data_IF_658236803374
#
_entry.id   IF_658236803374
#
_cell.length_a   1.000
_cell.length_b   1.000
_cell.length_c   1.000
_cell.angle_alpha   90.00
_cell.angle_beta   90.00
_cell.angle_gamma   90.00
#
_symmetry.space_group_name_H-M   'P 1'
#
loop_
_entity.id
_entity.type
_entity.pdbx_description
1 polymer ?
#
# COMPACT_ATOMS: atom_id res chain seq x y z
N UNK A 1 -56.31 -49.18 54.98
CA UNK A 1 -54.64 -48.58 54.97
C UNK A 1 -54.36 -48.82 53.58
N UNK A 2 -54.04 -47.80 52.30
CA UNK A 2 -53.12 -48.13 51.04
C UNK A 2 -51.97 -47.32 51.75
N UNK A 3 -50.94 -48.23 51.11
CA UNK A 3 -49.84 -47.94 51.28
C UNK A 3 -49.19 -47.00 49.44
N UNK A 4 -48.84 -45.98 49.21
CA UNK A 4 -48.59 -45.37 48.12
C UNK A 4 -47.05 -45.53 48.00
N UNK A 5 -46.70 -45.98 47.05
CA UNK A 5 -44.81 -46.08 46.67
C UNK A 5 -44.58 -44.60 46.20
N UNK A 6 -43.43 -43.90 47.08
CA UNK A 6 -42.94 -42.89 46.62
C UNK A 6 -41.93 -43.07 45.58
N UNK A 7 -41.60 -43.14 44.22
CA UNK A 7 -40.59 -43.30 43.54
C UNK A 7 -39.76 -42.27 43.49
N UNK A 8 -38.78 -42.16 43.99
CA UNK A 8 -37.29 -41.50 43.82
C UNK A 8 -36.68 -40.92 42.12
N UNK A 9 -37.36 -40.21 41.97
CA UNK A 9 -36.40 -39.96 40.17
C UNK A 9 -35.66 -39.16 40.73
N UNK A 10 -34.13 -40.19 40.16
CA UNK A 10 -33.11 -39.56 40.56
C UNK A 10 -32.59 -38.92 38.97
N UNK A 11 -32.59 -37.56 39.48
CA UNK A 11 -32.05 -37.04 38.26
C UNK A 11 -30.79 -37.14 37.91
N UNK A 12 -30.24 -37.53 36.57
CA UNK A 12 -28.89 -37.90 36.63
C UNK A 12 -28.47 -36.56 35.59
N UNK A 13 -28.85 -35.21 36.30
CA UNK A 13 -27.99 -34.04 35.74
C UNK A 13 -26.20 -34.81 35.65
N UNK A 14 -26.21 -34.87 34.30
CA UNK A 14 -24.96 -34.88 33.97
C UNK A 14 -24.29 -33.74 33.52
N UNK A 15 -23.83 -33.27 33.98
CA UNK A 15 -22.90 -31.89 33.92
C UNK A 15 -22.41 -32.19 32.80
N UNK A 16 -22.56 -31.39 31.39
CA UNK A 16 -22.28 -30.70 30.28
C UNK A 16 -21.07 -29.56 30.63
N UNK A 17 -20.11 -30.34 30.73
CA UNK A 17 -18.87 -29.64 30.99
C UNK A 17 -18.02 -29.22 29.81
N UNK A 18 -18.48 -27.77 29.70
CA UNK A 18 -18.47 -26.84 28.36
C UNK A 18 -16.33 -27.01 28.72
N UNK A 19 -15.72 -27.48 27.47
CA UNK A 19 -14.79 -27.72 27.35
C UNK A 19 -14.04 -26.38 27.29
N UNK A 20 -13.27 -25.43 28.08
CA UNK A 20 -12.94 -24.42 27.62
C UNK A 20 -12.57 -23.94 26.30
N UNK A 21 -12.81 -23.14 25.87
CA UNK A 21 -12.51 -22.64 24.31
C UNK A 21 -11.14 -22.16 24.21
N UNK A 22 -10.52 -22.67 24.17
CA UNK A 22 -8.84 -22.39 23.86
C UNK A 22 -8.86 -21.36 22.53
N UNK A 23 -8.36 -20.48 23.32
CA UNK A 23 -8.40 -18.93 22.02
C UNK A 23 -7.46 -19.32 21.21
N UNK A 24 -7.44 -19.04 19.77
CA UNK A 24 -6.53 -19.14 18.62
C UNK A 24 -5.38 -18.04 19.14
N UNK A 25 -3.85 -18.93 18.80
CA UNK A 25 -3.09 -18.58 18.63
C UNK A 25 -2.81 -16.88 17.58
N UNK A 26 -2.84 -16.08 18.01
CA UNK A 26 -2.56 -14.91 16.85
C UNK A 26 -1.50 -14.74 16.26
N UNK A 27 -0.97 -14.66 14.96
CA UNK A 27 0.18 -14.48 14.11
C UNK A 27 1.30 -13.25 15.12
N UNK A 28 2.27 -14.20 15.66
CA UNK A 28 3.31 -13.53 16.62
C UNK A 28 2.73 -12.67 17.90
N UNK A 29 1.72 -13.01 18.27
CA UNK A 29 0.65 -12.26 19.47
C UNK A 29 0.22 -10.99 18.62
N UNK A 30 -0.33 -10.63 17.52
CA UNK A 30 -0.42 -9.44 16.92
C UNK A 30 -2.21 -9.30 16.03
N UNK A 31 -2.79 -8.70 16.45
CA UNK A 31 -4.47 -8.47 16.54
C UNK A 31 -4.53 -7.57 14.72
N UNK A 32 -3.24 -6.89 14.23
CA UNK A 32 -3.93 -5.57 13.26
C UNK A 32 -2.84 -5.92 12.64
N UNK A 33 -3.09 -6.05 11.04
CA UNK A 33 -1.46 -6.22 10.12
C UNK A 33 -2.83 -4.96 9.20
N UNK A 34 -1.83 -4.39 8.23
CA UNK A 34 -1.46 -3.35 6.84
C UNK A 34 -1.33 -4.51 6.03
N UNK A 35 -1.47 -4.72 4.35
CA UNK A 35 -1.38 -5.33 3.77
C UNK A 35 -1.20 -5.29 2.12
N UNK A 36 -0.66 -5.42 1.77
CA UNK A 36 -0.54 -5.46 -0.09
C UNK A 36 -0.30 -7.08 -0.68
N UNK A 37 -1.38 -6.69 -1.66
CA UNK A 37 -1.14 -8.30 -2.42
C UNK A 37 -1.22 -7.35 -3.87
N UNK A 38 -0.60 -8.83 -4.82
CA UNK A 38 -1.00 -8.82 -6.38
C UNK A 38 -0.91 -9.71 -6.88
N UNK A 39 -1.52 -10.00 -7.59
CA UNK A 39 -1.26 -11.03 -9.06
C UNK A 39 -0.68 -10.63 -10.16
N UNK A 40 0.54 -10.33 -10.39
CA UNK A 40 1.20 -10.06 -11.67
C UNK A 40 1.72 -11.08 -12.26
N UNK A 41 1.68 -10.75 -13.64
CA UNK A 41 1.83 -11.88 -14.92
C UNK A 41 1.96 -11.06 -15.93
N UNK A 42 3.60 -11.08 -16.40
CA UNK A 42 4.02 -10.91 -17.49
C UNK A 42 3.05 -11.22 -18.94
N UNK A 43 3.26 -10.72 -20.26
CA UNK A 43 2.52 -10.66 -21.46
C UNK A 43 1.26 -9.62 -21.30
N UNK A 44 0.54 -10.22 -22.46
CA UNK A 44 -0.73 -9.05 -22.81
C UNK A 44 -1.92 -9.56 -21.94
N UNK A 45 -2.17 -10.08 -21.12
CA UNK A 45 -3.88 -10.76 -20.99
C UNK A 45 -4.88 -10.00 -19.98
N UNK A 46 -3.57 -8.78 -19.60
CA UNK A 46 -4.36 -7.47 -19.31
C UNK A 46 -5.44 -7.30 -17.89
N UNK A 47 -4.81 -9.00 -17.19
CA UNK A 47 -5.62 -9.16 -15.98
C UNK A 47 -5.24 -8.98 -14.60
N UNK A 48 -4.14 -8.15 -14.39
CA UNK A 48 -3.29 -7.88 -13.48
C UNK A 48 -4.30 -7.04 -12.38
N UNK A 49 -3.52 -7.20 -11.27
CA UNK A 49 -4.39 -6.84 -10.24
C UNK A 49 -3.84 -5.70 -8.80
N UNK A 50 -4.01 -5.73 -7.78
CA UNK A 50 -3.34 -5.17 -7.06
C UNK A 50 -4.60 -5.07 -6.18
N UNK A 51 -4.26 -5.00 -4.68
CA UNK A 51 -5.05 -4.93 -3.22
C UNK A 51 -4.28 -4.42 -2.03
N UNK A 52 -5.04 -3.41 -1.11
CA UNK A 52 -4.20 -2.31 -0.34
C UNK A 52 -5.27 -2.98 0.81
N UNK A 53 -4.74 -3.11 1.93
CA UNK A 53 -6.33 -3.35 3.09
C UNK A 53 -5.45 -3.60 4.36
N UNK A 54 -6.18 -3.71 5.30
CA UNK A 54 -6.18 -4.73 6.54
C UNK A 54 -6.72 -5.44 6.77
N UNK A 55 -5.87 -6.56 7.69
CA UNK A 55 -6.68 -7.85 8.27
C UNK A 55 -6.87 -7.30 9.96
N UNK A 56 -7.90 -8.07 10.49
CA UNK A 56 -7.93 -8.08 11.68
C UNK A 56 -8.14 -9.09 12.69
N UNK A 57 -7.13 -9.90 13.15
CA UNK A 57 -7.18 -10.99 14.00
C UNK A 57 -8.54 -11.16 15.10
N UNK A 58 -8.73 -12.46 15.28
CA UNK A 58 -9.12 -12.61 16.66
C UNK A 58 -8.85 -13.78 17.15
N UNK A 59 -8.83 -13.49 18.61
CA UNK A 59 -8.43 -14.86 19.59
C UNK A 59 -9.34 -16.29 19.26
N UNK A 60 -10.56 -15.78 18.59
CA UNK A 60 -11.76 -17.20 18.11
C UNK A 60 -11.22 -17.90 16.69
N UNK A 61 -10.07 -17.27 16.22
CA UNK A 61 -9.53 -18.20 14.81
C UNK A 61 -10.23 -17.37 13.86
N UNK A 62 -11.34 -16.22 13.74
CA UNK A 62 -12.00 -15.92 13.14
C UNK A 62 -10.32 -14.38 12.48
N UNK A 63 -10.42 -14.04 10.93
CA UNK A 63 -9.89 -13.15 10.66
C UNK A 63 -10.85 -12.09 9.69
N UNK A 64 -11.03 -10.99 9.41
CA UNK A 64 -11.83 -9.93 9.27
C UNK A 64 -10.33 -8.92 7.92
N UNK A 65 -11.12 -8.70 6.58
CA UNK A 65 -10.08 -8.03 5.36
C UNK A 65 -10.78 -6.86 5.19
N UNK A 66 -10.71 -5.96 4.81
CA UNK A 66 -11.03 -4.37 4.70
C UNK A 66 -10.13 -4.35 3.27
N UNK A 67 -10.16 -4.49 2.45
CA UNK A 67 -9.67 -3.90 1.22
C UNK A 67 -9.90 -3.38 0.14
N UNK A 68 -9.17 -2.67 -0.90
CA UNK A 68 -8.76 -1.87 -2.03
C UNK A 68 -9.00 -2.55 -3.32
N UNK A 69 -9.51 -2.49 -3.96
CA UNK A 69 -9.01 -3.75 -5.76
C UNK A 69 -9.01 -2.37 -6.24
N UNK A 70 -8.01 -2.39 -7.50
CA UNK A 70 -7.71 -2.15 -8.66
C UNK A 70 -7.34 -2.78 -9.51
N UNK A 71 -7.72 -3.28 -10.90
CA UNK A 71 -7.41 -4.11 -11.85
C UNK A 71 -7.54 -3.84 -13.45
N UNK A 72 -6.70 -4.02 -13.67
CA UNK A 72 -6.39 -3.47 -14.98
C UNK A 72 -7.97 -4.11 -16.18
N UNK A 73 -8.80 -5.02 -15.57
CA UNK A 73 -10.22 -5.48 -16.48
C UNK A 73 -11.42 -4.36 -15.72
N UNK A 74 -10.99 -3.44 -14.90
CA UNK A 74 -11.71 -2.67 -14.33
C UNK A 74 -11.12 -1.05 -14.05
N UNK A 75 -10.66 -0.50 -14.49
CA UNK A 75 -9.39 0.39 -14.08
C UNK A 75 -10.40 1.36 -13.94
N UNK A 76 -9.64 2.27 -12.63
CA UNK A 76 -10.18 3.39 -12.31
C UNK A 76 -9.16 4.32 -12.92
N UNK A 77 -10.07 5.56 -12.63
CA UNK A 77 -9.46 6.88 -12.92
C UNK A 77 -8.33 7.11 -11.82
N UNK A 78 -7.31 8.10 -11.39
CA UNK A 78 -6.97 8.45 -10.44
C UNK A 78 -7.53 9.74 -10.07
N UNK A 79 -7.45 9.99 -8.57
CA UNK A 79 -8.18 10.97 -8.02
C UNK A 79 -7.58 11.76 -7.26
N UNK A 80 -8.00 13.29 -7.95
CA UNK A 80 -7.12 14.44 -6.83
C UNK A 80 -7.53 14.30 -5.65
N UNK A 81 -6.91 14.90 -4.42
CA UNK A 81 -6.63 14.35 -3.15
C UNK A 81 -7.39 15.90 -2.36
N UNK A 82 -7.52 17.01 -3.45
CA UNK A 82 -7.86 18.31 -2.90
C UNK A 82 -6.76 19.26 -2.22
N UNK A 83 -5.76 18.21 -2.30
CA UNK A 83 -4.37 19.26 -1.63
C UNK A 83 -3.22 19.57 -2.51
N UNK A 84 -3.14 20.85 -2.62
CA UNK A 84 -1.89 21.17 -3.30
C UNK A 84 -0.67 21.87 -2.17
N UNK A 85 0.57 21.31 -2.37
CA UNK A 85 1.66 21.97 -1.60
C UNK A 85 1.97 23.69 -1.58
N UNK A 86 2.04 23.73 -0.51
CA UNK A 86 2.35 25.35 -0.53
C UNK A 86 3.39 25.77 -0.80
N UNK A 87 4.07 27.05 -1.06
CA UNK A 87 5.42 27.94 -1.47
C UNK A 87 6.16 27.61 -0.21
N UNK A 88 6.16 27.23 0.50
CA UNK A 88 7.05 26.30 1.31
C UNK A 88 7.77 25.25 1.29
N UNK A 89 7.71 24.24 0.80
CA UNK A 89 7.67 22.84 0.33
C UNK A 89 7.74 22.98 -1.40
N UNK A 90 7.05 23.71 -2.29
CA UNK A 90 7.13 23.76 -3.28
C UNK A 90 7.02 25.18 -4.29
N UNK A 91 6.92 25.28 -5.17
CA UNK A 91 7.22 26.08 -6.32
C UNK A 91 6.25 26.43 -7.65
N UNK A 92 5.65 27.35 -7.97
CA UNK A 92 5.63 27.67 -9.43
C UNK A 92 5.74 27.44 -10.54
N UNK A 93 7.34 27.77 -10.32
CA UNK A 93 8.44 27.98 -11.27
C UNK A 93 8.45 26.83 -12.23
N UNK A 94 8.33 26.75 -13.29
CA UNK A 94 8.48 25.69 -14.11
C UNK A 94 9.78 25.30 -14.91
N UNK A 95 10.70 26.46 -15.06
CA UNK A 95 12.75 26.76 -15.31
C UNK A 95 13.02 25.01 -15.49
N UNK A 96 13.79 24.54 -15.93
CA UNK A 96 14.72 23.07 -15.97
C UNK A 96 15.37 24.30 -14.77
N UNK A 97 16.37 22.74 -14.12
CA UNK A 97 16.94 23.56 -13.15
C UNK A 97 16.87 23.99 -11.15
N UNK A 98 15.15 23.52 -11.22
CA UNK A 98 14.58 23.86 -10.23
C UNK A 98 15.01 23.17 -9.04
N UNK A 99 15.16 23.52 -8.17
CA UNK A 99 15.71 22.75 -6.45
C UNK A 99 14.25 22.20 -5.70
N UNK A 100 12.64 22.71 -6.29
CA UNK A 100 11.66 22.39 -5.04
C UNK A 100 10.85 21.77 -6.15
N UNK A 101 9.86 21.28 -5.59
CA UNK A 101 8.82 20.34 -6.76
C UNK A 101 7.80 21.49 -6.79
N UNK A 102 6.70 21.19 -8.12
CA UNK A 102 6.07 22.20 -8.41
C UNK A 102 4.44 21.98 -7.52
N UNK A 103 4.18 23.37 -7.34
CA UNK A 103 2.82 22.92 -6.72
C UNK A 103 1.68 22.56 -7.48
N UNK A 104 1.82 21.13 -7.30
CA UNK A 104 0.55 20.63 -8.11
C UNK A 104 -0.49 19.94 -6.95
N UNK A 105 -1.54 19.77 -7.09
CA UNK A 105 -2.80 18.66 -6.20
C UNK A 105 -2.34 17.22 -6.45
N UNK A 106 -2.00 16.87 -5.26
CA UNK A 106 -1.55 15.44 -5.07
C UNK A 106 -2.96 14.47 -5.84
N UNK A 107 -2.38 13.82 -5.87
CA UNK A 107 -3.14 12.48 -6.82
C UNK A 107 -2.82 11.51 -6.30
N UNK A 108 -4.27 10.37 -6.09
CA UNK A 108 -4.19 9.24 -5.71
C UNK A 108 -4.64 8.07 -6.87
N UNK A 109 -4.89 6.73 -6.00
CA UNK A 109 -5.30 5.94 -6.94
C UNK A 109 -6.81 5.95 -6.59
N UNK A 110 -7.80 5.37 -7.28
CA UNK A 110 -9.33 6.36 -7.81
C UNK A 110 -10.02 5.01 -6.82
N UNK A 111 -11.08 5.81 -5.76
CA UNK A 111 -11.55 5.29 -4.62
C UNK A 111 -11.08 5.51 -3.18
N UNK A 112 -9.53 5.88 -3.37
CA UNK A 112 -8.93 5.94 -1.95
C UNK A 112 -9.43 6.38 -1.32
N UNK A 113 -9.84 8.00 -1.54
CA UNK A 113 -10.25 8.44 -0.06
C UNK A 113 -11.18 7.89 0.47
N UNK A 114 -12.04 7.45 -0.64
CA UNK A 114 -13.65 6.87 -0.07
C UNK A 114 -12.69 5.65 1.68
N UNK A 115 -14.04 4.70 1.66
CA UNK A 115 -14.02 3.16 2.64
C UNK A 115 -13.49 2.22 1.13
N UNK A 116 -12.87 1.43 1.78
CA UNK A 116 -12.36 0.01 1.17
C UNK A 116 -13.33 -0.60 0.28
N UNK A 117 -13.08 -0.60 -1.45
CA UNK A 117 -13.94 -0.83 -2.22
C UNK A 117 -14.76 -2.04 -2.61
N UNK A 118 -14.06 -3.04 -2.05
CA UNK A 118 -14.95 -4.27 -1.94
C UNK A 118 -15.25 -4.81 -0.42
N UNK A 119 -16.28 -5.83 -0.57
CA UNK A 119 -17.33 -5.93 0.96
C UNK A 119 -16.01 -6.20 1.34
N UNK A 120 -16.29 -6.19 2.92
CA UNK A 120 -15.66 -6.90 3.95
C UNK A 120 -15.26 -8.14 3.91
N UNK A 121 -14.74 -8.74 4.00
CA UNK A 121 -14.51 -10.34 4.05
C UNK A 121 -13.78 -11.10 5.15
N UNK A 122 -14.56 -12.44 5.66
CA UNK A 122 -14.22 -13.19 6.56
C UNK A 122 -13.99 -14.23 6.61
N UNK A 123 -12.91 -14.93 7.59
CA UNK A 123 -12.16 -16.02 6.60
C UNK A 123 -11.76 -16.92 8.27
N UNK A 124 -11.32 -17.88 8.46
CA UNK A 124 -10.82 -18.81 9.47
C UNK A 124 -9.04 -18.86 9.03
N UNK A 125 -8.55 -18.68 10.37
CA UNK A 125 -7.29 -18.91 10.46
C UNK A 125 -6.77 -19.91 11.50
N UNK A 126 -5.60 -20.17 10.96
CA UNK A 126 -4.66 -21.10 11.98
C UNK A 126 -3.65 -20.54 12.17
N UNK A 127 -2.48 -20.59 13.31
CA UNK A 127 -0.74 -20.55 13.54
C UNK A 127 -0.25 -21.84 14.10
N UNK A 128 0.55 -22.65 13.33
CA UNK A 128 1.27 -23.66 13.68
C UNK A 128 2.53 -23.35 13.67
N UNK A 129 3.98 -23.15 15.24
CA UNK A 129 4.52 -22.61 14.69
C UNK A 129 5.10 -21.11 14.20
N UNK A 130 5.96 -20.72 13.15
CA UNK A 130 6.08 -19.73 12.32
C UNK A 130 4.89 -19.73 11.31
N UNK A 131 4.16 -20.36 11.38
CA UNK A 131 3.33 -20.75 9.79
C UNK A 131 1.89 -20.08 10.11
N UNK A 132 1.29 -19.30 9.46
CA UNK A 132 0.24 -18.70 9.83
C UNK A 132 -0.94 -19.18 8.23
N UNK A 133 -1.92 -19.86 8.53
CA UNK A 133 -2.58 -20.19 7.04
C UNK A 133 -4.06 -19.16 7.26
N UNK A 134 -4.78 -19.43 6.33
CA UNK A 134 -5.49 -18.62 6.51
C UNK A 134 -6.29 -19.07 4.95
N UNK A 135 -8.09 -19.13 5.48
CA UNK A 135 -9.11 -19.88 4.76
C UNK A 135 -10.21 -18.46 4.67
N UNK A 136 -9.66 -17.91 3.13
CA UNK A 136 -11.55 -16.63 3.13
C UNK A 136 -12.45 -17.47 2.84
N UNK A 137 -13.68 -16.89 3.52
CA UNK A 137 -14.92 -17.19 3.31
C UNK A 137 -15.86 -16.85 2.40
N UNK A 138 -15.09 -17.27 0.78
CA UNK A 138 -15.26 -16.47 -0.45
C UNK A 138 -16.07 -17.58 -1.05
N UNK A 139 -16.71 -17.06 -2.15
CA UNK A 139 -17.56 -18.30 -3.44
C UNK A 139 -15.83 -18.70 -3.75
N UNK A 140 -14.72 -18.08 -4.05
CA UNK A 140 -13.95 -18.82 -4.88
C UNK A 140 -13.27 -19.25 -4.21
N UNK A 141 -12.01 -20.22 -4.07
CA UNK A 141 -11.18 -20.63 -3.31
C UNK A 141 -10.31 -19.62 -2.96
N UNK A 142 -10.12 -19.20 -2.03
CA UNK A 142 -9.19 -17.98 -1.47
C UNK A 142 -8.33 -18.55 -0.39
N UNK A 143 -7.04 -19.05 -0.62
CA UNK A 143 -6.40 -19.61 1.03
C UNK A 143 -4.68 -18.24 0.93
N UNK A 144 -4.33 -18.52 2.21
CA UNK A 144 -3.05 -17.86 2.18
C UNK A 144 -2.04 -18.36 2.79
N UNK A 145 -1.21 -18.55 2.56
CA UNK A 145 -0.08 -18.82 3.80
C UNK A 145 1.42 -18.48 3.92
N UNK A 146 1.87 -17.71 5.07
CA UNK A 146 2.25 -16.98 5.78
C UNK A 146 3.58 -17.15 6.44
N UNK A 147 4.55 -16.88 6.34
CA UNK A 147 5.44 -16.75 7.65
C UNK A 147 5.54 -15.89 8.48
N UNK A 148 5.76 -16.08 9.70
CA UNK A 148 5.95 -15.38 10.60
C UNK A 148 6.75 -14.66 11.19
N UNK A 149 7.45 -13.48 10.94
CA UNK A 149 9.02 -13.28 11.49
C UNK A 149 8.48 -12.29 12.40
N UNK A 150 8.73 -12.08 13.93
CA UNK A 150 9.04 -11.15 14.74
C UNK A 150 10.09 -10.22 15.04
N UNK A 151 10.16 -9.01 15.04
CA UNK A 151 10.91 -7.96 15.11
C UNK A 151 11.91 -8.80 16.71
N UNK A 152 12.69 -8.45 16.80
CA UNK A 152 14.06 -8.51 18.23
C UNK A 152 13.04 -8.24 18.82
N UNK A 153 12.67 -7.28 19.08
CA UNK A 153 11.48 -6.59 20.28
C UNK A 153 10.40 -7.14 20.51
N UNK A 154 9.49 -7.57 19.48
CA UNK A 154 8.27 -8.32 19.55
C UNK A 154 7.15 -7.33 19.54
N UNK A 155 7.04 -5.68 18.98
CA UNK A 155 6.40 -5.08 18.60
C UNK A 155 5.87 -5.02 17.66
N UNK A 156 6.78 -5.45 16.14
CA UNK A 156 6.00 -5.36 15.23
C UNK A 156 6.77 -7.48 14.65
N UNK A 157 5.50 -7.52 13.78
CA UNK A 157 5.55 -8.72 13.06
C UNK A 157 5.51 -8.43 11.73
N UNK A 158 6.34 -9.07 10.86
CA UNK A 158 6.22 -9.10 9.63
C UNK A 158 5.50 -10.59 9.36
N UNK A 159 4.76 -10.83 7.81
CA UNK A 159 4.56 -11.57 7.11
C UNK A 159 5.29 -11.54 5.90
N UNK A 160 6.00 -13.09 5.49
CA UNK A 160 6.34 -13.20 4.57
C UNK A 160 4.98 -14.21 3.64
N UNK A 161 5.04 -14.04 2.40
CA UNK A 161 3.99 -14.90 2.04
C UNK A 161 4.79 -15.92 1.04
N UNK A 162 4.34 -17.17 1.03
CA UNK A 162 4.65 -18.31 0.91
C UNK A 162 3.62 -19.10 0.03
N UNK A 163 2.54 -19.13 0.12
CA UNK A 163 1.75 -19.31 -1.18
C UNK A 163 0.07 -18.16 -1.11
N UNK A 164 -0.51 -18.24 -1.98
CA UNK A 164 -1.80 -17.75 -2.60
C UNK A 164 -2.62 -18.44 -3.19
N UNK A 165 -3.88 -18.97 -3.37
CA UNK A 165 -4.44 -19.26 -4.69
C UNK A 165 -4.94 -18.29 -5.50
N UNK A 166 -4.26 -16.88 -5.55
CA UNK A 166 -5.17 -15.60 -5.97
C UNK A 166 -4.03 -14.74 -6.72
N UNK A 167 -3.14 -14.32 -5.59
CA UNK A 167 -2.03 -13.70 -5.56
C UNK A 167 -0.32 -14.43 -6.00
N UNK A 168 0.32 -13.41 -6.71
CA UNK A 168 1.66 -14.36 -6.89
C UNK A 168 2.33 -12.99 -5.72
N UNK A 169 2.33 -12.10 -5.57
CA UNK A 169 3.51 -11.39 -4.58
C UNK A 169 2.61 -11.09 -3.86
N UNK A 170 2.75 -10.10 -2.40
CA UNK A 170 2.38 -10.03 -0.93
C UNK A 170 3.55 -9.47 0.10
N UNK A 171 2.90 -8.67 0.71
CA UNK A 171 4.06 -8.02 1.92
C UNK A 171 2.66 -7.31 2.79
N UNK A 172 2.70 -8.33 4.37
CA UNK A 172 2.25 -7.52 5.38
C UNK A 172 2.67 -7.40 6.74
N UNK A 173 2.19 -6.55 7.34
CA UNK A 173 2.99 -6.06 8.71
C UNK A 173 1.81 -5.76 9.88
N UNK A 174 2.05 -6.58 11.02
CA UNK A 174 1.31 -6.54 12.55
C UNK A 174 1.90 -5.83 13.55
N UNK A 175 0.68 -5.35 13.96
CA UNK A 175 1.05 -5.01 15.39
C UNK A 175 -0.15 -5.40 16.44
N UNK A 176 -0.71 -4.18 17.15
CA UNK A 176 -1.38 -4.24 18.42
C UNK A 176 -2.22 -2.82 18.48
N UNK A 177 -1.39 -2.00 17.74
CA UNK A 177 -1.55 -0.36 17.51
C UNK A 177 -2.95 -0.29 16.71
N UNK A 178 -4.16 0.60 17.05
CA UNK A 178 -5.61 0.79 15.99
C UNK A 178 -4.83 0.95 14.68
N UNK A 179 -5.61 0.62 14.49
CA UNK A 179 -5.75 0.46 12.20
C UNK A 179 -6.70 1.77 12.22
N UNK A 180 -7.47 2.59 13.32
CA UNK A 180 -7.55 4.06 13.25
C UNK A 180 -7.37 4.96 13.39
N UNK A 181 -5.98 5.41 13.57
CA UNK A 181 -4.85 6.01 14.18
C UNK A 181 -3.68 5.99 13.09
N UNK A 182 -2.90 7.11 12.36
CA UNK A 182 -1.79 7.26 11.56
C UNK A 182 -0.88 8.53 12.05
N UNK A 183 0.63 7.92 12.00
CA UNK A 183 1.42 9.47 12.12
C UNK A 183 1.50 10.83 11.39
N UNK A 184 1.70 12.13 11.70
CA UNK A 184 1.35 13.02 11.15
C UNK A 184 2.97 12.88 9.77
N UNK A 185 2.67 13.12 8.99
CA UNK A 185 3.62 13.82 7.78
C UNK A 185 4.88 14.18 8.77
N UNK A 186 5.22 15.16 10.00
CA UNK A 186 6.30 15.44 10.19
C UNK A 186 7.05 14.05 11.04
N UNK A 187 5.91 12.92 11.93
CA UNK A 187 6.73 12.17 12.73
C UNK A 187 7.74 11.52 11.45
N UNK A 188 6.49 11.04 10.11
CA UNK A 188 7.46 10.31 9.09
C UNK A 188 8.50 10.75 8.79
N UNK A 189 8.28 11.73 8.43
CA UNK A 189 9.79 13.00 7.84
C UNK A 189 10.80 12.71 8.87
N UNK A 190 10.59 13.16 10.30
CA UNK A 190 11.91 13.13 11.29
C UNK A 190 12.10 10.95 11.72
N UNK A 191 11.63 10.44 11.13
CA UNK A 191 11.82 9.12 11.23
C UNK A 191 13.64 8.91 11.47
N UNK A 192 14.24 8.25 12.35
CA UNK A 192 15.65 8.11 12.58
C UNK A 192 15.78 6.70 11.90
N UNK A 193 14.75 5.62 11.57
CA UNK A 193 15.36 4.51 11.04
C UNK A 193 15.87 4.65 9.16
N UNK A 194 16.61 4.01 9.13
CA UNK A 194 16.52 3.79 7.34
C UNK A 194 15.69 2.54 6.24
N UNK A 195 14.51 3.56 6.05
CA UNK A 195 13.39 3.07 4.82
C UNK A 195 14.30 2.17 3.60
N UNK A 196 13.71 1.11 3.26
CA UNK A 196 14.23 0.65 2.25
C UNK A 196 13.12 0.19 1.46
N UNK A 197 12.59 0.40 -0.27
CA UNK A 197 11.87 -0.14 -0.55
C UNK A 197 12.01 -1.35 -1.26
N UNK A 198 11.39 -2.45 -1.25
CA UNK A 198 11.18 -3.14 -2.20
C UNK A 198 10.06 -3.32 -3.03
N UNK A 199 10.01 -3.78 -3.86
CA UNK A 199 8.65 -3.61 -4.81
C UNK A 199 8.70 -5.14 -6.49
N UNK A 200 7.71 -5.84 -6.70
CA UNK A 200 7.11 -6.20 -7.68
C UNK A 200 6.23 -5.44 -8.35
N UNK A 201 6.69 -4.99 -9.96
CA UNK A 201 6.06 -4.10 -10.70
C UNK A 201 5.81 -4.73 -11.89
N UNK A 202 4.46 -4.40 -12.41
CA UNK A 202 4.48 -4.61 -13.60
C UNK A 202 4.20 -3.52 -14.62
N UNK A 203 4.67 -3.06 -15.66
CA UNK A 203 4.07 -2.23 -16.88
C UNK A 203 5.00 -3.20 -18.18
N UNK A 204 4.50 -2.28 -18.97
CA UNK A 204 4.85 -2.82 -20.19
C UNK A 204 5.38 -4.38 -20.62
N UNK A 205 3.91 -5.22 -20.37
CA UNK A 205 4.07 -6.84 -20.58
C UNK A 205 5.00 -7.45 -20.16
N UNK A 206 6.10 -6.79 -18.72
CA UNK A 206 7.00 -7.38 -17.96
C UNK A 206 6.83 -6.84 -16.12
N UNK A 207 7.07 -8.02 -15.70
CA UNK A 207 7.84 -8.20 -14.44
C UNK A 207 9.32 -7.61 -14.43
N UNK A 208 9.51 -6.54 -12.99
CA UNK A 208 10.52 -6.01 -12.25
C UNK A 208 10.29 -5.58 -10.96
N UNK A 209 11.40 -6.27 -10.60
CA UNK A 209 12.28 -6.39 -8.98
C UNK A 209 12.85 -5.46 -8.67
N UNK A 210 12.58 -5.35 -7.37
CA UNK A 210 13.13 -4.04 -7.44
C UNK A 210 13.54 -4.20 -5.72
N UNK A 211 14.79 -4.38 -5.35
CA UNK A 211 15.15 -4.95 -3.67
C UNK A 211 15.88 -3.75 -3.37
N UNK A 212 15.96 -3.67 -1.60
CA UNK A 212 16.98 -2.99 -0.77
C UNK A 212 17.08 -1.60 -1.54
N UNK A 213 16.27 -0.64 -2.40
CA UNK A 213 16.40 0.07 -2.72
C UNK A 213 16.48 1.57 -1.62
N UNK A 214 17.03 2.89 -1.08
CA UNK A 214 17.01 3.34 0.49
C UNK A 214 15.87 4.46 -0.21
N UNK A 215 14.90 4.45 0.85
CA UNK A 215 13.67 5.76 0.65
C UNK A 215 14.03 6.47 1.54
N UNK A 216 14.80 7.75 1.02
CA UNK A 216 14.88 8.93 2.28
C UNK A 216 13.75 9.76 2.06
N UNK A 217 13.20 9.35 3.19
CA UNK A 217 12.22 10.44 3.37
C UNK A 217 12.97 11.54 4.86
N UNK A 218 13.91 11.55 5.00
CA UNK A 218 14.48 12.86 5.39
C UNK A 218 15.09 14.23 4.43
N UNK A 219 15.12 13.41 2.81
CA UNK A 219 15.09 14.23 2.38
C UNK A 219 13.73 15.28 1.66
N UNK A 220 12.83 14.74 1.85
CA UNK A 220 11.85 15.59 1.76
C UNK A 220 11.73 16.55 2.70
N UNK A 221 10.98 17.55 2.20
CA UNK A 221 10.43 18.99 2.34
C UNK A 221 9.09 18.56 3.41
N UNK A 222 8.92 19.55 4.69
CA UNK A 222 7.51 19.40 5.00
C UNK A 222 7.20 20.43 4.95
N UNK A 223 5.45 20.75 4.21
CA UNK A 223 5.00 21.96 4.45
C UNK A 223 4.29 22.60 5.53
N UNK A 224 4.69 23.64 5.54
CA UNK A 224 4.25 24.62 7.08
C UNK A 224 3.00 24.54 6.82
N UNK A 225 2.42 24.69 6.38
CA UNK A 225 0.47 25.48 6.35
C UNK A 225 -0.13 23.94 5.73
N UNK A 226 0.48 23.33 4.51
CA UNK A 226 0.20 22.12 4.40
C UNK A 226 0.28 21.11 5.19
N UNK A 227 0.85 20.84 6.51
CA UNK A 227 1.68 20.23 7.74
C UNK A 227 1.25 18.39 6.71
N UNK A 228 0.03 18.43 6.34
CA UNK A 228 -0.09 16.29 5.60
C UNK A 228 0.44 16.27 4.78
N UNK A 229 1.82 17.32 4.37
CA UNK A 229 1.98 16.76 2.84
C UNK A 229 4.15 17.33 2.85
N UNK A 230 4.62 15.99 2.35
CA UNK A 230 5.77 15.94 2.20
C UNK A 230 5.96 16.04 0.93
N UNK A 231 7.06 17.19 0.47
CA UNK A 231 7.77 16.97 -0.88
C UNK A 231 9.16 16.56 -1.45
N UNK A 232 9.26 16.45 -2.62
CA UNK A 232 10.91 15.77 -2.62
C UNK A 232 11.42 16.03 -4.27
N UNK A 233 11.79 17.02 -4.89
CA UNK A 233 12.61 16.98 -6.33
C UNK A 233 13.78 15.97 -6.15
N UNK A 234 13.55 15.32 -7.10
CA UNK A 234 15.16 14.06 -7.26
C UNK A 234 15.10 14.86 -8.54
N UNK A 235 16.56 15.50 -8.70
CA UNK A 235 17.46 16.14 -9.60
C UNK A 235 17.98 15.40 -10.76
N UNK A 236 18.50 14.25 -10.73
CA UNK A 236 19.27 14.04 -11.43
C UNK A 236 19.08 12.43 -11.03
N UNK A 237 17.87 11.41 -11.28
CA UNK A 237 18.48 10.06 -11.61
C UNK A 237 18.98 9.29 -12.61
N UNK A 238 19.29 8.26 -12.25
CA UNK A 238 20.67 8.09 -13.41
C UNK A 238 19.56 7.01 -14.49
N UNK A 239 18.59 6.35 -14.38
CA UNK A 239 17.94 5.66 -14.87
C UNK A 239 16.49 6.12 -15.49
N UNK A 240 15.83 6.90 -14.86
CA UNK A 240 14.13 7.57 -14.67
C UNK A 240 14.61 8.67 -15.22
N UNK A 241 13.60 9.06 -16.21
CA UNK A 241 13.10 10.32 -16.84
C UNK A 241 14.37 10.44 -17.48
N UNK A 242 14.69 9.69 -18.82
CA UNK A 242 15.66 9.31 -19.88
C UNK A 242 14.76 9.94 -20.82
N UNK A 243 15.77 10.17 -21.85
CA UNK A 243 15.18 10.80 -23.12
C UNK A 243 14.49 9.41 -24.23
N UNK A 244 14.98 8.42 -24.01
CA UNK A 244 14.05 6.90 -24.69
C UNK A 244 14.12 5.75 -22.93
N UNK A 245 12.96 5.26 -23.20
CA UNK A 245 11.94 5.45 -23.77
C UNK A 245 10.92 6.87 -23.36
N UNK A 246 10.96 7.40 -21.91
CA UNK A 246 10.29 7.59 -20.99
C UNK A 246 9.51 9.25 -21.66
N UNK A 247 10.90 9.74 -22.37
CA UNK A 247 10.44 11.72 -22.35
C UNK A 247 11.63 12.01 -23.60
N UNK A 248 10.80 11.57 -25.06
CA UNK A 248 11.55 12.08 -26.01
C UNK A 248 11.74 13.41 -26.52
N UNK A 249 12.98 13.80 -26.58
CA UNK A 249 13.67 15.55 -26.55
C UNK A 249 13.35 16.15 -24.95
N UNK A 250 13.06 15.95 -24.18
CA UNK A 250 12.84 16.62 -23.17
C UNK A 250 13.47 16.14 -22.05
N UNK A 251 14.46 14.52 -22.01
CA UNK A 251 14.80 13.78 -20.60
C UNK A 251 16.32 13.58 -20.62
N UNK A 252 16.73 12.97 -19.74
CA UNK A 252 18.19 12.49 -19.92
C UNK A 252 19.01 11.97 -21.24
N UNK A 253 19.70 12.91 -21.26
CA UNK A 253 20.28 12.49 -22.64
C UNK A 253 20.12 13.46 -23.94
N UNK A 254 19.01 14.44 -23.90
CA UNK A 254 18.31 15.14 -24.78
C UNK A 254 19.30 16.37 -24.62
N UNK A 255 18.82 17.49 -25.46
CA UNK A 255 19.36 19.04 -25.40
C UNK A 255 18.80 19.41 -24.38
N UNK A 256 17.63 19.42 -23.75
CA UNK A 256 16.55 20.50 -22.34
C UNK A 256 17.76 18.86 -20.75
N UNK A 257 17.21 17.98 -21.36
CA UNK A 257 17.87 17.16 -19.86
C UNK A 257 17.44 17.35 -18.75
N UNK A 258 16.32 17.47 -18.76
CA UNK A 258 15.21 17.34 -17.91
C UNK A 258 15.03 16.03 -17.02
N UNK A 259 15.66 15.74 -16.15
CA UNK A 259 15.93 13.79 -15.78
C UNK A 259 14.74 13.91 -14.22
N UNK A 260 14.69 15.21 -14.22
CA UNK A 260 14.25 15.54 -12.43
C UNK A 260 12.41 14.80 -12.29
N UNK A 261 12.29 14.09 -10.83
CA UNK A 261 10.96 13.40 -10.72
C UNK A 261 10.53 14.60 -9.07
N UNK A 262 9.12 14.67 -9.56
CA UNK A 262 8.06 15.75 -8.67
C UNK A 262 7.73 14.16 -7.97
N UNK A 263 8.05 14.70 -6.73
CA UNK A 263 7.92 13.86 -5.72
C UNK A 263 6.87 14.37 -4.53
N UNK A 264 5.63 13.61 -4.05
CA UNK A 264 4.68 13.99 -3.35
C UNK A 264 4.40 12.59 -2.06
N UNK A 265 4.35 13.11 -0.91
CA UNK A 265 3.80 12.03 -0.04
C UNK A 265 2.75 12.42 0.80
N UNK A 266 1.90 12.44 0.80
CA UNK A 266 0.41 12.74 1.84
C UNK A 266 0.09 11.97 2.36
N UNK A 267 -0.72 12.32 3.91
CA UNK A 267 -1.76 11.64 4.66
C UNK A 267 -2.62 12.21 4.11
N UNK A 268 -3.46 10.92 3.72
CA UNK A 268 -5.14 11.11 3.58
C UNK A 268 -6.03 10.80 4.18
N UNK A 269 -6.13 10.58 5.57
CA UNK A 269 -6.47 10.44 6.54
C UNK A 269 -6.16 10.96 7.81
N UNK A 270 -6.64 11.71 8.86
CA UNK A 270 -6.52 11.48 10.38
C UNK A 270 -6.92 10.44 11.06
N UNK A 271 -7.94 10.08 10.82
CA UNK A 271 -8.41 8.95 11.41
C UNK A 271 -8.61 7.28 10.90
N UNK A 272 -7.14 6.81 10.72
CA UNK A 272 -6.55 5.97 9.99
C UNK A 272 -5.03 5.93 9.20
N UNK A 273 -4.64 4.65 8.85
CA UNK A 273 -3.24 4.46 8.52
C UNK A 273 -3.06 5.26 7.00
N UNK A 274 -3.60 5.98 6.19
CA UNK A 274 -3.78 6.01 4.79
C UNK A 274 -3.17 7.48 4.34
N UNK A 275 -2.04 6.95 3.84
CA UNK A 275 -1.22 8.06 2.91
C UNK A 275 -0.81 7.52 0.82
N UNK A 276 -0.77 8.83 0.54
CA UNK A 276 0.18 8.35 -0.48
C UNK A 276 1.17 8.51 -1.23
N UNK A 277 1.62 7.79 -1.75
CA UNK A 277 2.97 8.41 -2.80
C UNK A 277 2.92 8.56 -4.25
N UNK A 278 2.71 10.30 -5.01
CA UNK A 278 1.97 10.56 -5.92
C UNK A 278 3.95 10.97 -6.26
N UNK A 279 4.51 10.48 -7.82
CA UNK A 279 5.50 10.83 -8.49
C UNK A 279 5.33 10.97 -10.14
N UNK A 280 5.91 11.68 -10.65
CA UNK A 280 6.41 11.66 -12.43
C UNK A 280 7.15 12.57 -12.73
N UNK A 281 7.83 12.21 -13.68
CA UNK A 281 9.37 12.64 -14.89
C UNK A 281 8.55 14.47 -14.86
N UNK A 282 9.12 15.43 -14.62
CA UNK A 282 9.33 16.93 -14.92
C UNK A 282 9.12 17.01 -16.57
N UNK A 283 9.88 16.28 -17.17
CA UNK A 283 10.22 15.95 -18.98
C UNK A 283 8.51 15.86 -19.61
N UNK A 284 7.83 14.92 -18.83
CA UNK A 284 6.60 14.82 -19.55
C UNK A 284 5.55 16.28 -19.83
N UNK A 285 6.05 16.94 -19.32
CA UNK A 285 5.00 18.58 -18.90
C UNK A 285 5.89 19.18 -19.87
N UNK A 286 7.10 19.10 -20.50
CA UNK A 286 7.66 19.95 -21.57
C UNK A 286 7.27 19.56 -22.76
N UNK A 287 7.82 20.83 -23.56
CA UNK A 287 8.08 20.49 -25.83
C UNK A 287 9.40 20.52 -25.90
N UNK A 288 9.71 19.66 -26.83
CA UNK A 288 11.05 19.47 -27.51
C UNK A 288 11.73 21.02 -27.54
N UNK A 289 11.51 22.23 -27.86
CA UNK A 289 11.77 23.40 -27.45
C UNK A 289 12.15 23.94 -26.22
N UNK A 290 11.67 23.09 -25.02
CA UNK A 290 11.92 23.75 -23.76
C UNK A 290 10.73 24.35 -22.95
N UNK A 291 9.70 24.84 -23.77
CA UNK A 291 8.56 25.33 -22.91
C UNK A 291 7.63 24.33 -22.54
N UNK A 292 6.35 24.57 -21.01
CA UNK A 292 6.41 23.82 -20.83
C UNK A 292 4.99 23.60 -21.79
N UNK A 293 3.75 22.19 -21.11
CA UNK A 293 2.82 21.89 -22.02
C UNK A 293 1.69 22.10 -20.94
N UNK A 294 2.09 21.91 -19.42
CA UNK A 294 1.47 21.52 -18.58
C UNK A 294 2.29 21.99 -16.99
N UNK A 295 1.61 22.60 -15.97
CA UNK A 295 2.12 23.12 -14.90
C UNK A 295 2.72 21.78 -14.19
N UNK A 296 1.65 20.80 -14.33
CA UNK A 296 1.17 19.64 -13.70
C UNK A 296 1.17 17.97 -14.71
N UNK A 297 1.87 17.15 -14.58
CA UNK A 297 1.74 16.54 -15.60
C UNK A 297 0.48 15.40 -15.61
N UNK A 298 -0.93 15.79 -16.21
CA UNK A 298 -2.28 14.99 -15.84
C UNK A 298 -1.87 13.12 -16.99
N UNK A 299 -1.14 13.19 -17.56
CA UNK A 299 -0.92 12.18 -17.91
C UNK A 299 -0.62 11.14 -16.97
N UNK A 300 -0.24 9.90 -17.55
CA UNK A 300 -0.30 8.60 -16.97
C UNK A 300 1.02 8.92 -15.61
N UNK A 301 0.49 9.27 -14.51
CA UNK A 301 1.78 9.29 -13.65
C UNK A 301 1.85 8.71 -12.67
N UNK A 302 2.34 8.22 -11.30
CA UNK A 302 2.64 6.97 -10.75
C UNK A 302 2.16 7.45 -9.17
N UNK A 303 0.58 6.54 -8.97
CA UNK A 303 0.16 6.69 -8.29
C UNK A 303 0.07 6.01 -7.06
N UNK A 304 0.22 5.66 -5.58
CA UNK A 304 0.61 4.94 -5.03
C UNK A 304 0.03 4.85 -3.81
N UNK A 305 -1.05 4.48 -3.23
CA UNK A 305 -1.88 3.93 -2.17
C UNK A 305 -1.38 3.53 -1.15
N UNK A 306 -1.24 3.54 0.26
CA UNK A 306 -0.41 3.19 1.28
C UNK A 306 -0.95 3.22 2.73
N UNK A 307 -0.68 2.24 3.32
CA UNK A 307 -1.01 2.04 4.65
C UNK A 307 0.41 1.94 5.45
N UNK A 308 0.27 3.03 6.75
CA UNK A 308 1.39 3.10 7.68
C UNK A 308 1.46 1.48 8.21
N UNK A 309 2.93 1.49 8.69
CA UNK A 309 3.45 0.52 9.39
C UNK A 309 3.55 0.86 10.35
N UNK A 310 2.60 0.63 11.42
CA UNK A 310 2.73 1.32 12.84
C UNK A 310 3.44 0.12 13.89
N UNK A 311 4.04 -0.16 15.15
CA UNK A 311 4.71 -1.27 15.87
C UNK A 311 3.36 -1.47 17.45
N UNK A 312 3.75 -1.57 18.04
CA UNK A 312 3.08 -1.44 19.43
C UNK A 312 2.32 -0.73 20.09
N UNK A 313 3.74 -0.08 20.30
CA UNK A 313 3.67 2.05 21.00
C UNK A 313 3.22 2.58 19.74
N UNK A 314 3.04 2.32 18.63
CA UNK A 314 2.21 3.35 17.32
C UNK A 314 3.30 4.13 16.85
N UNK A 315 4.80 3.77 17.22
CA UNK A 315 5.93 4.26 16.19
C UNK A 315 6.01 3.68 14.82
N UNK A 316 5.95 4.90 14.08
CA UNK A 316 6.09 4.29 12.72
C UNK A 316 7.56 3.68 11.95
N UNK A 317 7.23 2.65 11.22
CA UNK A 317 8.20 2.00 10.59
C UNK A 317 8.04 2.02 9.02
N UNK A 318 7.45 2.45 8.77
CA UNK A 318 6.88 2.46 6.97
C UNK A 318 5.52 2.73 6.47
N UNK A 319 5.78 1.88 5.33
CA UNK A 319 4.18 1.72 4.52
C UNK A 319 4.25 0.12 3.83
N UNK A 320 2.91 -0.34 3.89
CA UNK A 320 3.02 -1.60 2.84
C UNK A 320 1.97 -0.58 1.64
N UNK A 321 1.86 -0.83 0.39
CA UNK A 321 1.84 -0.19 -0.64
C UNK A 321 1.28 -1.13 -1.85
N UNK A 322 0.16 -0.27 -2.62
CA UNK A 322 0.45 -0.40 -4.46
C UNK A 322 0.02 0.21 -5.29
N UNK A 323 0.76 0.21 -6.19
CA UNK A 323 0.36 1.02 -7.37
C UNK A 323 -0.84 0.60 -8.39
N UNK A 324 -1.72 1.52 -8.34
CA UNK A 324 -2.89 1.36 -9.41
C UNK A 324 -2.97 2.42 -10.12
N UNK A 325 -2.10 2.49 -11.27
CA UNK A 325 -2.07 3.52 -12.16
C UNK A 325 -2.80 3.31 -13.35
N UNK A 326 -3.70 3.59 -13.61
CA UNK A 326 -4.09 3.31 -14.92
C UNK A 326 -4.23 4.39 -16.00
N UNK A 327 -3.69 3.96 -17.20
CA UNK A 327 -3.23 5.20 -18.62
C UNK A 327 -4.56 5.73 -18.31
N UNK A 328 -4.89 6.71 -19.03
CA UNK A 328 -6.27 7.74 -18.91
C UNK A 328 -6.89 8.09 -19.75
N UNK A 329 -6.74 7.60 -21.00
CA UNK A 329 -6.25 7.84 -22.20
C UNK A 329 -7.45 6.82 -23.52
N UNK A 330 -8.20 6.88 -24.18
CA UNK A 330 -8.04 5.82 -25.25
C UNK A 330 -7.26 6.14 -26.62
N UNK A 331 -6.37 6.85 -26.79
CA UNK A 331 -6.03 7.45 -27.81
C UNK A 331 -4.89 6.47 -28.13
N UNK A 332 -4.63 5.21 -27.79
CA UNK A 332 -3.88 4.30 -28.17
C UNK A 332 -4.48 2.85 -28.68
N UNK A 333 -4.17 1.97 -29.32
CA UNK A 333 -5.21 0.48 -29.31
C UNK A 333 -4.85 -0.16 -28.22
N UNK A 334 -4.07 -0.17 -27.46
CA UNK A 334 -4.05 -0.80 -26.19
C UNK A 334 -3.89 0.05 -24.92
N UNK A 335 -4.84 0.63 -24.41
CA UNK A 335 -4.74 1.25 -23.42
C UNK A 335 -4.47 0.72 -22.05
N UNK A 336 -4.19 -0.80 -21.63
CA UNK A 336 -3.77 -1.24 -20.76
C UNK A 336 -3.07 -1.65 -20.80
N UNK A 337 -1.65 -1.71 -21.62
CA UNK A 337 -0.23 -1.75 -21.95
C UNK A 337 0.77 -0.92 -21.21
N UNK A 338 0.04 0.59 -20.88
CA UNK A 338 0.51 1.35 -20.84
C UNK A 338 -0.05 1.52 -18.96
N UNK A 339 -0.85 0.82 -18.67
CA UNK A 339 -1.01 0.76 -17.02
C UNK A 339 0.02 0.25 -16.23
N UNK A 340 0.63 0.63 -14.87
CA UNK A 340 1.13 0.81 -13.72
C UNK A 340 0.83 0.10 -12.43
N UNK A 341 1.18 -1.53 -12.34
CA UNK A 341 0.47 -2.23 -11.43
C UNK A 341 1.95 -2.75 -10.45
N UNK A 342 1.57 -2.17 -9.05
CA UNK A 342 3.16 -2.40 -8.44
C UNK A 342 2.78 -3.19 -6.97
N UNK A 343 3.16 -3.85 -5.75
CA UNK A 343 2.95 -3.94 -4.49
C UNK A 343 4.22 -3.80 -4.26
N UNK A 344 4.46 -3.07 -3.29
CA UNK A 344 5.67 -2.88 -2.32
C UNK A 344 5.50 -2.71 -1.24
N UNK A 345 6.78 -2.24 -0.15
CA UNK A 345 6.90 -1.90 0.94
C UNK A 345 7.88 -1.11 1.16
N UNK A 346 7.58 -0.33 2.09
CA UNK A 346 8.79 0.55 2.58
C UNK A 346 8.74 0.38 3.59
N UNK A 347 9.86 -0.12 4.17
CA UNK A 347 9.62 -0.50 5.52
C UNK A 347 11.37 -0.56 5.68
N UNK A 348 11.77 -0.58 7.26
CA UNK A 348 12.94 -0.34 8.22
C UNK A 348 13.41 -2.04 8.72
N UNK A 349 12.05 -2.38 8.47
CA UNK A 349 12.04 -3.90 8.82
C UNK A 349 11.72 -5.26 7.86
N UNK A 350 13.16 -5.60 7.53
CA UNK A 350 13.21 -6.67 6.57
C UNK A 350 12.90 -8.24 6.23
#
# INVERSE_FOLDING_TARGET
MRKTPFVLLVLSLLALLTTPATAAALPGGKTNFVVALGSLKAGSERDNWVRLGDYTFSATGTVTARTYLWWQRHPVARQDTGTTPNGSCSTDAQAVGQTVVRACEVKTAGGFLGDPTEPTKTGDYSVDGSKLHIRWRTAQTWTEQWTITPRADNKLVRLDMTFNSLATTGYAYGSNASLSTGRSMATVRSFPGALRLEQWGWAHDKIAYVQDEPFEVGKYRTCTTTTWCLTYLLTNPKTACQESPSCPGTGGGSAINDRSIQNYVQRISSGDRRDTWWHWCTCLTRKSNGSDIEKCYSGNSHVKPMLQILDDDGDFHGWVAVEGSFYPHNDIPDPRESDMLTVLRISDFR
#
